data_IF_764375679415
#
_entry.id   IF_764375679415
#
_cell.length_a   1.000
_cell.length_b   1.000
_cell.length_c   1.000
_cell.angle_alpha   90.00
_cell.angle_beta   90.00
_cell.angle_gamma   90.00
#
_symmetry.space_group_name_H-M   'P 1'
#
loop_
_entity.id
_entity.type
_entity.pdbx_description
1 polymer ?
#
# COMPACT_ATOMS: atom_id res chain seq x y z
N UNK A 1 13.57 21.17 -14.92
CA UNK A 1 14.16 19.66 -14.84
C UNK A 1 12.77 18.46 -14.64
N UNK A 2 12.46 17.66 -15.37
CA UNK A 2 11.14 16.87 -14.98
C UNK A 2 11.35 16.05 -13.43
N UNK A 3 10.79 16.41 -12.65
CA UNK A 3 10.88 15.96 -11.32
C UNK A 3 9.92 14.16 -11.57
N UNK A 4 10.52 13.78 -12.45
CA UNK A 4 9.92 11.79 -12.10
C UNK A 4 9.66 11.49 -10.71
N UNK A 5 10.60 11.69 -9.67
CA UNK A 5 10.64 11.43 -8.86
C UNK A 5 9.45 12.08 -7.65
N UNK A 6 8.47 12.82 -7.99
CA UNK A 6 7.28 13.14 -7.91
C UNK A 6 6.19 12.53 -7.68
N UNK A 7 6.23 11.47 -8.80
CA UNK A 7 4.68 11.01 -8.91
C UNK A 7 5.15 9.58 -8.03
N UNK A 8 4.79 9.08 -7.00
CA UNK A 8 4.90 7.72 -6.27
C UNK A 8 4.38 6.90 -6.75
N UNK A 9 3.40 6.68 -7.81
CA UNK A 9 2.56 5.32 -8.44
C UNK A 9 3.43 5.35 -9.48
N UNK A 10 4.80 5.96 -10.19
CA UNK A 10 5.26 5.24 -11.51
C UNK A 10 6.69 4.93 -11.27
N UNK A 11 7.30 5.37 -9.70
CA UNK A 11 8.65 4.82 -9.29
C UNK A 11 9.19 3.59 -9.87
N UNK A 12 8.84 2.18 -10.34
CA UNK A 12 8.96 1.28 -10.80
C UNK A 12 9.35 1.76 -12.34
N UNK A 13 8.37 2.50 -13.11
CA UNK A 13 9.10 2.65 -13.89
C UNK A 13 10.82 3.36 -14.48
N UNK A 14 11.32 3.59 -13.44
CA UNK A 14 12.41 4.48 -12.73
C UNK A 14 13.71 3.45 -12.71
N UNK A 15 12.64 1.90 -12.78
CA UNK A 15 14.27 1.04 -12.74
C UNK A 15 14.53 1.03 -13.83
N UNK A 16 15.78 0.68 -13.97
CA UNK A 16 16.89 -0.15 -14.98
C UNK A 16 15.80 -1.00 -15.88
N UNK A 17 15.73 -0.90 -17.20
CA UNK A 17 14.49 -1.90 -18.15
C UNK A 17 15.79 -3.31 -17.98
N UNK A 18 17.09 -3.04 -18.17
CA UNK A 18 17.76 -4.35 -18.32
C UNK A 18 17.68 -5.20 -16.60
N UNK A 19 16.67 -4.58 -15.90
CA UNK A 19 16.51 -5.38 -14.61
C UNK A 19 15.48 -6.68 -15.09
N UNK A 20 14.70 -6.15 -15.40
CA UNK A 20 13.17 -7.01 -16.11
C UNK A 20 12.60 -7.23 -14.66
N UNK A 21 12.67 -6.29 -13.83
CA UNK A 21 11.83 -6.33 -12.87
C UNK A 21 12.23 -7.71 -12.01
N UNK A 22 13.86 -7.72 -11.78
CA UNK A 22 14.09 -8.41 -10.81
C UNK A 22 15.22 -7.63 -10.11
N UNK A 23 14.61 -7.47 -9.77
CA UNK A 23 14.78 -6.38 -8.20
C UNK A 23 14.24 -6.58 -6.79
N UNK A 24 14.36 -5.91 -5.38
CA UNK A 24 13.48 -6.13 -4.28
C UNK A 24 12.51 -5.15 -4.47
N UNK A 25 11.68 -5.40 -4.75
CA UNK A 25 10.23 -3.69 -4.77
C UNK A 25 10.49 -3.35 -3.51
N UNK A 26 10.51 -3.90 -2.59
CA UNK A 26 10.17 -3.09 -1.18
C UNK A 26 11.59 -2.11 -0.94
N UNK A 27 12.47 -2.63 -1.42
CA UNK A 27 14.17 -1.84 -1.21
C UNK A 27 14.26 -0.73 -2.58
N UNK A 28 13.50 -1.35 -3.02
CA UNK A 28 13.61 -0.15 -4.58
C UNK A 28 12.73 0.52 -4.35
N UNK A 29 11.62 1.00 -3.52
CA UNK A 29 10.55 2.15 -3.12
C UNK A 29 11.33 2.99 -1.95
N UNK A 30 11.83 2.48 -0.93
CA UNK A 30 12.56 3.09 -0.09
C UNK A 30 13.81 3.48 -0.85
N UNK A 31 14.79 3.22 -1.92
CA UNK A 31 15.40 3.95 -2.44
C UNK A 31 15.03 5.39 -3.15
N UNK A 32 13.91 4.59 -4.03
CA UNK A 32 13.34 5.79 -4.10
C UNK A 32 12.88 7.05 -3.37
N UNK A 33 12.38 6.67 -2.67
CA UNK A 33 11.95 7.46 -1.18
C UNK A 33 13.32 8.40 -0.68
N UNK A 34 14.48 7.68 -0.50
CA UNK A 34 15.21 8.44 -0.12
C UNK A 34 16.01 9.60 -1.25
N UNK A 35 15.72 8.79 -2.46
CA UNK A 35 16.57 9.75 -3.52
C UNK A 35 15.57 11.01 -3.68
N UNK A 36 14.25 11.07 -3.32
CA UNK A 36 13.14 12.07 -3.29
C UNK A 36 13.59 13.01 -2.22
N UNK A 37 14.13 12.69 -0.93
CA UNK A 37 14.20 13.44 0.01
C UNK A 37 15.72 14.26 -0.16
N UNK A 38 16.55 13.58 -0.93
CA UNK A 38 17.98 14.15 -1.21
C UNK A 38 17.84 15.11 -2.40
N UNK A 39 16.50 15.26 -3.51
CA UNK A 39 16.40 16.04 -4.10
C UNK A 39 15.99 17.34 -3.96
N UNK A 40 15.05 17.45 -2.68
CA UNK A 40 14.23 18.15 -2.51
C UNK A 40 14.67 19.54 -2.28
N UNK A 41 13.88 20.89 -2.57
CA UNK A 41 14.28 22.30 -3.10
C UNK A 41 14.30 22.42 -1.27
N UNK A 42 13.54 22.00 -0.56
CA UNK A 42 13.78 23.08 0.72
C UNK A 42 15.19 21.86 1.55
N UNK A 43 16.07 22.38 2.02
CA UNK A 43 17.32 21.58 2.18
C UNK A 43 17.12 20.73 3.83
N UNK A 44 16.54 21.65 4.17
CA UNK A 44 16.25 21.05 5.78
C UNK A 44 15.71 19.28 5.64
N UNK A 45 14.98 18.98 4.58
CA UNK A 45 14.28 17.99 4.09
C UNK A 45 15.49 17.27 3.82
N UNK A 46 16.62 17.65 3.36
CA UNK A 46 17.52 16.48 2.72
C UNK A 46 18.29 15.70 4.13
N UNK A 47 18.57 14.36 3.68
CA UNK A 47 19.06 14.03 5.01
C UNK A 47 20.59 14.31 5.11
N UNK A 48 21.11 13.73 5.86
CA UNK A 48 22.46 13.78 6.09
C UNK A 48 23.62 12.65 5.28
N UNK A 49 24.27 12.73 4.92
CA UNK A 49 25.22 11.89 3.86
C UNK A 49 25.17 10.76 4.66
N UNK A 50 25.78 10.75 5.77
CA UNK A 50 26.59 9.59 6.41
C UNK A 50 24.78 8.99 7.13
N UNK A 51 23.60 9.49 7.42
CA UNK A 51 22.60 8.66 7.26
C UNK A 51 21.67 8.13 5.83
N UNK A 52 22.28 8.78 5.03
CA UNK A 52 21.92 7.96 3.49
C UNK A 52 22.83 6.59 3.43
N UNK A 53 24.14 6.90 3.52
CA UNK A 53 25.17 5.37 3.08
C UNK A 53 24.70 5.05 4.27
N UNK A 54 24.26 4.99 5.48
CA UNK A 54 23.58 3.93 6.60
C UNK A 54 22.08 2.98 5.84
N UNK A 55 21.56 4.06 5.30
CA UNK A 55 19.99 3.58 4.80
C UNK A 55 20.77 2.67 3.45
N UNK A 56 21.61 3.14 2.76
CA UNK A 56 21.35 2.02 1.46
C UNK A 56 22.20 1.36 1.69
N UNK A 57 23.30 1.27 2.94
CA UNK A 57 23.64 -0.47 2.61
C UNK A 57 22.71 -1.35 3.82
N UNK A 58 21.77 -0.54 4.77
CA UNK A 58 20.49 -1.68 4.44
C UNK A 58 19.89 -1.93 3.63
N UNK A 59 19.40 -1.52 2.82
CA UNK A 59 18.97 -1.57 1.75
C UNK A 59 19.48 -2.67 0.73
N UNK A 60 20.91 -2.67 0.44
CA UNK A 60 21.68 -3.36 -0.27
C UNK A 60 21.92 -4.98 0.49
N UNK A 61 21.71 -4.97 2.16
CA UNK A 61 22.04 -5.76 2.35
C UNK A 61 21.02 -6.71 2.33
N UNK A 62 19.95 -6.55 2.02
CA UNK A 62 18.60 -7.39 1.55
C UNK A 62 18.54 -8.37 0.56
N UNK A 63 18.81 -9.57 0.61
CA UNK A 63 18.58 -10.24 -0.34
C UNK A 63 17.17 -10.06 -1.31
N UNK A 64 17.53 -10.46 -2.60
CA UNK A 64 16.79 -10.55 -3.94
C UNK A 64 16.34 -11.95 -3.75
N UNK A 65 15.08 -12.00 -3.09
CA UNK A 65 13.99 -13.36 -2.94
C UNK A 65 13.34 -13.09 -4.56
N UNK A 66 12.98 -13.43 -5.41
CA UNK A 66 12.23 -13.75 -6.57
C UNK A 66 10.76 -14.31 -5.85
N UNK A 67 9.93 -13.67 -5.81
CA UNK A 67 8.51 -14.19 -5.15
C UNK A 67 8.13 -14.96 -6.45
N UNK A 68 8.52 -16.48 -6.47
CA UNK A 68 7.84 -17.60 -6.85
C UNK A 68 6.66 -17.09 -7.08
N UNK A 69 5.28 -16.86 -8.03
CA UNK A 69 4.49 -17.02 -8.48
C UNK A 69 4.15 -18.78 -8.76
N UNK A 70 4.62 -19.31 -7.46
CA UNK A 70 4.10 -20.63 -7.06
C UNK A 70 2.49 -20.41 -6.59
N UNK A 71 1.48 -19.31 -7.38
CA UNK A 71 -0.15 -19.86 -7.53
C UNK A 71 -0.31 -21.26 -8.31
N UNK A 72 0.27 -22.22 -7.52
CA UNK A 72 -0.45 -23.60 -7.64
C UNK A 72 -1.41 -23.36 -6.98
N UNK A 73 -2.93 -23.04 -7.26
CA UNK A 73 -3.77 -22.97 -7.05
C UNK A 73 -4.60 -24.37 -6.30
N UNK A 74 -4.83 -25.23 -5.47
CA UNK A 74 -5.27 -26.59 -5.75
C UNK A 74 -6.29 -26.85 -5.68
N UNK A 75 -7.16 -26.72 -7.36
CA UNK A 75 -8.34 -26.83 -7.78
C UNK A 75 -8.80 -28.33 -6.87
N UNK A 76 -9.26 -27.76 -6.13
CA UNK A 76 -10.14 -28.87 -4.67
C UNK A 76 -11.70 -27.97 -4.76
N UNK A 77 -12.72 -28.74 -5.52
CA UNK A 77 -13.95 -28.08 -5.59
C UNK A 77 -14.78 -28.07 -4.15
N UNK A 78 -14.97 -26.86 -4.26
CA UNK A 78 -16.01 -26.16 -2.90
C UNK A 78 -17.60 -27.10 -2.70
N UNK A 79 -17.50 -27.93 -1.50
CA UNK A 79 -18.26 -28.62 -0.95
C UNK A 79 -19.53 -27.07 -0.72
N UNK A 80 -20.78 -26.84 -1.21
CA UNK A 80 -21.89 -26.31 -1.53
C UNK A 80 -22.45 -26.54 -0.18
N UNK A 81 -22.23 -25.31 0.48
CA UNK A 81 -23.79 -25.01 1.35
C UNK A 81 -24.14 -23.28 1.56
N UNK A 82 -24.92 -22.70 1.79
CA UNK A 82 -25.70 -21.32 1.37
C UNK A 82 -25.96 -20.43 2.44
N UNK A 83 -25.47 -19.84 2.71
CA UNK A 83 -25.20 -18.51 3.70
C UNK A 83 -25.90 -17.06 3.01
N UNK A 84 -27.07 -17.52 3.20
CA UNK A 84 -27.82 -16.10 2.10
C UNK A 84 -27.79 -14.85 3.66
N UNK A 85 -27.71 -13.69 2.51
CA UNK A 85 -27.80 -12.25 2.09
C UNK A 85 -29.27 -12.15 3.13
N UNK A 86 -29.38 -12.27 4.09
CA UNK A 86 -30.72 -11.04 4.62
C UNK A 86 -30.50 -9.54 4.84
N UNK A 87 -30.88 -9.04 4.20
CA UNK A 87 -31.28 -7.37 4.01
C UNK A 87 -32.76 -7.16 4.07
N UNK A 88 -33.34 -6.91 5.41
CA UNK A 88 -35.00 -6.53 5.19
C UNK A 88 -34.65 -5.47 6.40
N UNK A 89 -35.32 -4.25 6.13
CA UNK A 89 -36.30 -4.11 6.52
C UNK A 89 -35.87 -2.18 6.27
N UNK A 90 -36.78 -1.70 5.22
CA UNK A 90 -37.09 -0.24 5.39
C UNK A 90 -38.38 -0.27 5.42
N UNK A 91 -39.32 0.20 6.12
CA UNK A 91 -40.87 0.51 6.49
C UNK A 91 -41.36 1.25 6.93
N UNK A 92 -41.26 2.70 6.55
CA UNK A 92 -42.65 3.69 6.68
C UNK A 92 -43.32 3.81 7.95
N UNK A 93 -43.33 5.30 8.19
CA UNK A 93 -44.52 5.91 7.98
C UNK A 93 -45.12 6.29 9.77
N UNK A 94 -45.02 7.68 10.03
CA UNK A 94 -45.29 8.23 11.47
C UNK A 94 -47.00 7.82 11.13
N UNK A 95 -47.88 8.03 12.24
CA UNK A 95 -48.14 9.08 13.12
C UNK A 95 -48.89 8.97 14.22
N UNK A 96 -48.26 9.75 15.47
CA UNK A 96 -49.18 10.22 16.50
C UNK A 96 -49.38 9.40 17.93
N UNK A 97 -49.35 9.60 19.16
CA UNK A 97 -49.89 9.60 20.43
C UNK A 97 -49.53 8.90 21.36
N UNK A 98 -49.32 10.63 21.91
CA UNK A 98 -49.26 10.57 23.49
C UNK A 98 -49.55 9.44 24.65
N UNK A 99 -48.39 9.89 25.50
CA UNK A 99 -48.21 10.16 26.59
C UNK A 99 -47.09 10.05 27.65
N UNK A 100 -46.88 11.33 28.70
CA UNK A 100 -46.46 10.89 30.23
C UNK A 100 -44.99 10.81 29.96
N UNK A 101 -43.88 11.98 30.88
CA UNK A 101 -43.14 12.37 31.88
C UNK A 101 -43.01 10.99 32.68
N UNK A 102 -41.86 10.71 33.49
CA UNK A 102 -41.36 10.86 34.37
C UNK A 102 -39.98 10.30 35.15
N UNK A 103 -38.91 11.38 35.65
CA UNK A 103 -38.07 10.72 36.24
C UNK A 103 -37.52 9.61 36.35
N UNK A 104 -35.82 9.70 36.50
CA UNK A 104 -35.12 10.04 37.67
C UNK A 104 -33.62 11.16 37.28
#
# INVERSE_FOLDING_TARGET
ARQFLTDRKKYIHLADPLLKGQFPLRSFHHAAYITSMCLQEQPNFRPMGRDIVVALEYLASQPYKPETSDTAVPHTTPPASPFRKKRDNSLSREPNGTKSSTSI
#
